data_IF_701859595421
#
_entry.id   IF_701859595421
#
_cell.length_a   1.000
_cell.length_b   1.000
_cell.length_c   1.000
_cell.angle_alpha   90.00
_cell.angle_beta   90.00
_cell.angle_gamma   90.00
#
_symmetry.space_group_name_H-M   'P 1'
#
loop_
_entity.id
_entity.type
_entity.pdbx_description
1 polymer ?
#
# COMPACT_ATOMS: atom_id res chain seq x y z
N UNK A 1 7.98 13.95 -13.07
CA UNK A 1 7.70 12.65 -12.13
C UNK A 1 7.08 11.71 -12.45
N UNK A 2 7.01 10.44 -12.56
CA UNK A 2 5.56 9.27 -12.99
C UNK A 2 4.55 9.72 -12.01
N UNK A 3 4.78 9.86 -10.57
CA UNK A 3 3.84 10.15 -9.67
C UNK A 3 2.78 11.09 -10.22
N UNK A 4 3.29 12.39 -10.43
CA UNK A 4 2.59 13.67 -11.20
C UNK A 4 1.70 13.34 -12.25
N UNK A 5 1.93 12.10 -13.27
CA UNK A 5 1.55 12.08 -14.27
C UNK A 5 0.00 10.82 -13.45
N UNK A 6 0.12 10.14 -12.75
CA UNK A 6 -1.09 9.27 -12.27
C UNK A 6 -2.00 10.29 -11.49
N UNK A 7 -1.13 11.42 -11.07
CA UNK A 7 -2.42 12.44 -10.00
C UNK A 7 -3.08 13.45 -11.03
N UNK A 8 -2.31 13.40 -12.41
CA UNK A 8 -2.99 14.25 -13.38
C UNK A 8 -4.20 13.83 -13.97
N UNK A 9 -4.43 12.02 -13.75
CA UNK A 9 -4.97 11.12 -14.43
C UNK A 9 -6.48 10.78 -12.92
N UNK A 10 -5.74 11.17 -12.00
CA UNK A 10 -6.85 11.30 -11.26
C UNK A 10 -6.77 9.92 -10.55
N UNK A 11 -5.29 9.15 -10.71
CA UNK A 11 -5.58 7.46 -9.92
C UNK A 11 -5.22 7.86 -8.66
N UNK A 12 -4.84 8.91 -7.91
CA UNK A 12 -4.27 9.06 -6.85
C UNK A 12 -6.28 9.11 -5.43
N UNK A 13 -6.82 9.15 -6.62
CA UNK A 13 -8.62 9.38 -5.92
C UNK A 13 -8.87 7.93 -6.05
N UNK A 14 -8.72 7.55 -7.32
CA UNK A 14 -9.44 6.09 -7.68
C UNK A 14 -9.29 4.96 -6.76
N UNK A 15 -7.84 5.36 -6.58
CA UNK A 15 -7.28 4.12 -5.71
C UNK A 15 -6.70 4.42 -4.38
N UNK A 16 -7.32 5.54 -3.59
CA UNK A 16 -6.90 6.00 -2.60
C UNK A 16 -7.13 4.79 -1.25
N UNK A 17 -7.51 4.42 -1.37
CA UNK A 17 -8.04 2.46 -0.14
C UNK A 17 -6.94 2.09 -0.76
N UNK A 18 -6.58 1.61 -1.64
CA UNK A 18 -5.36 0.68 -2.09
C UNK A 18 -4.32 1.69 -1.49
N UNK A 19 -3.75 2.94 -1.97
CA UNK A 19 -2.80 3.58 -1.78
C UNK A 19 -2.58 3.51 -0.29
N UNK A 20 -3.61 4.15 0.61
CA UNK A 20 -3.66 4.00 1.99
C UNK A 20 -3.63 2.43 2.55
N UNK A 21 -3.92 1.37 2.09
CA UNK A 21 -3.57 0.16 3.14
C UNK A 21 -2.58 -0.50 2.88
N UNK A 22 -1.56 -0.20 1.67
CA UNK A 22 -0.43 -0.60 1.33
C UNK A 22 0.66 0.75 1.99
N UNK A 23 0.54 1.72 2.31
CA UNK A 23 1.09 3.08 3.10
C UNK A 23 0.73 2.63 4.62
N UNK A 24 -0.16 1.90 4.89
CA UNK A 24 -0.52 2.13 6.08
C UNK A 24 0.51 0.99 6.65
N UNK A 25 0.56 -0.65 5.50
CA UNK A 25 1.29 -1.50 6.17
C UNK A 25 2.89 -1.42 6.36
N UNK A 26 3.31 -0.63 5.25
CA UNK A 26 4.59 0.28 5.26
C UNK A 26 5.03 0.52 6.50
N UNK A 27 4.13 2.15 7.25
CA UNK A 27 3.80 2.26 8.26
C UNK A 27 4.48 1.78 9.83
N UNK A 28 3.92 0.37 9.72
CA UNK A 28 4.05 -0.68 10.58
C UNK A 28 5.86 -0.75 11.20
N UNK A 29 6.56 -0.05 9.75
CA UNK A 29 8.13 0.16 10.37
C UNK A 29 8.66 0.88 10.58
N UNK A 30 8.81 1.48 11.78
CA UNK A 30 10.14 2.87 12.40
C UNK A 30 10.60 3.43 11.33
N UNK A 31 11.52 2.56 10.98
CA UNK A 31 12.53 2.54 10.23
C UNK A 31 12.88 3.23 8.78
N UNK A 32 12.49 4.60 8.33
CA UNK A 32 12.80 4.58 6.78
C UNK A 32 13.01 3.81 5.88
N UNK A 33 14.39 3.70 6.36
CA UNK A 33 15.52 2.34 5.08
C UNK A 33 14.35 0.71 4.84
N UNK A 34 14.19 0.47 6.31
CA UNK A 34 13.36 -0.46 5.93
C UNK A 34 12.08 -0.50 5.41
N UNK A 35 11.20 0.78 5.45
CA UNK A 35 9.90 1.20 4.87
C UNK A 35 10.05 0.98 3.03
N UNK A 36 11.40 1.66 2.86
CA UNK A 36 11.59 1.87 1.65
C UNK A 36 12.09 0.46 1.04
N UNK A 37 12.75 -0.24 1.75
CA UNK A 37 13.21 -1.40 1.00
C UNK A 37 11.84 -2.92 1.02
N UNK A 38 11.33 -2.60 1.91
CA UNK A 38 10.71 -3.66 1.96
C UNK A 38 9.25 -3.64 1.31
N UNK A 39 8.64 -2.02 1.21
CA UNK A 39 7.96 -1.68 -0.15
C UNK A 39 8.78 -1.73 -1.42
N UNK A 40 9.32 -1.55 -1.36
CA UNK A 40 10.31 -1.76 -2.94
C UNK A 40 10.08 -3.05 -3.39
N UNK A 41 10.19 -4.17 -2.42
CA UNK A 41 10.29 -5.55 -2.53
C UNK A 41 9.37 -6.27 -3.11
N UNK A 42 8.18 -5.73 -2.06
CA UNK A 42 7.00 -6.23 -2.20
C UNK A 42 6.33 -5.78 -3.84
N UNK A 43 6.56 -4.31 -4.55
CA UNK A 43 5.97 -3.54 -5.52
C UNK A 43 6.73 -5.01 -6.84
N UNK A 44 7.53 -5.46 -6.51
CA UNK A 44 8.68 -5.80 -7.63
C UNK A 44 7.61 -7.06 -7.61
N UNK A 45 7.66 -8.03 -6.22
CA UNK A 45 7.09 -9.46 -6.20
C UNK A 45 5.62 -9.21 -6.70
N UNK A 46 4.69 -8.31 -6.02
CA UNK A 46 3.41 -8.31 -6.65
C UNK A 46 3.11 -8.09 -8.04
N UNK A 47 4.14 -7.39 -8.94
CA UNK A 47 3.99 -6.95 -10.65
C UNK A 47 4.43 -8.49 -10.90
N UNK A 48 5.45 -8.77 -10.48
CA UNK A 48 5.77 -10.26 -11.03
C UNK A 48 4.64 -11.38 -11.04
N UNK A 49 4.27 -11.07 -9.90
CA UNK A 49 3.54 -12.46 -9.37
C UNK A 49 1.69 -12.01 -10.41
N UNK A 50 1.30 -11.01 -10.68
CA UNK A 50 0.62 -10.43 -11.74
C UNK A 50 0.89 -11.06 -13.27
N UNK A 51 1.95 -10.76 -13.43
CA UNK A 51 2.69 -10.97 -14.82
C UNK A 51 2.82 -12.48 -15.06
N UNK A 52 3.19 -13.29 -14.11
CA UNK A 52 2.85 -14.39 -13.65
C UNK A 52 1.75 -15.45 -14.28
N UNK A 53 0.61 -14.64 -13.36
CA UNK A 53 -0.88 -15.18 -13.42
C UNK A 53 -1.52 -14.50 -14.83
N UNK A 54 -0.74 -13.60 -15.51
CA UNK A 54 -1.70 -12.86 -16.68
C UNK A 54 -2.45 -11.98 -16.33
N UNK A 55 -2.94 -11.45 -15.40
CA UNK A 55 -3.92 -10.71 -14.72
C UNK A 55 -3.66 -9.34 -14.80
N UNK A 56 -3.69 -8.46 -16.04
CA UNK A 56 -3.81 -7.17 -16.96
C UNK A 56 -4.07 -6.52 -15.87
N UNK A 57 -5.04 -6.44 -14.91
CA UNK A 57 -5.82 -5.56 -14.12
C UNK A 57 -5.44 -5.27 -12.76
N UNK A 58 -4.78 -6.55 -11.95
CA UNK A 58 -4.53 -6.19 -10.77
C UNK A 58 -2.72 -5.74 -11.23
N UNK A 59 -1.97 -6.31 -12.31
CA UNK A 59 -0.63 -5.55 -12.97
C UNK A 59 -0.86 -3.74 -12.84
N UNK A 60 -1.69 -3.50 -13.70
CA UNK A 60 -2.16 -2.03 -13.99
C UNK A 60 -2.19 -1.30 -12.52
N UNK A 61 -3.22 -1.61 -11.67
CA UNK A 61 -3.65 -1.35 -10.25
C UNK A 61 -2.11 -1.51 -9.56
N UNK A 62 -1.70 -2.55 -9.21
CA UNK A 62 -0.43 -2.29 -8.49
C UNK A 62 0.74 -1.37 -9.05
N UNK A 63 0.78 -1.20 -10.17
CA UNK A 63 1.81 -0.08 -11.07
C UNK A 63 1.56 0.78 -10.02
N UNK A 64 0.36 1.45 -10.37
CA UNK A 64 -0.16 2.99 -10.25
C UNK A 64 -0.24 2.82 -8.75
N UNK A 65 -0.66 1.75 -7.53
CA UNK A 65 -0.46 2.42 -6.38
C UNK A 65 1.08 1.89 -5.75
N UNK A 66 1.69 1.01 -6.40
CA UNK A 66 3.20 1.47 -5.69
C UNK A 66 3.93 2.70 -6.09
N UNK A 67 3.90 2.96 -7.41
CA UNK A 67 4.15 4.36 -7.88
C UNK A 67 3.80 5.49 -6.68
N UNK A 68 2.52 5.58 -6.53
CA UNK A 68 1.95 6.37 -5.41
C UNK A 68 2.62 6.16 -4.04
N UNK A 69 2.30 5.04 -3.06
CA UNK A 69 3.67 4.80 -2.30
C UNK A 69 4.66 4.81 -1.94
N UNK A 70 5.62 4.38 -3.12
CA UNK A 70 6.92 4.27 -3.28
C UNK A 70 7.42 5.83 -3.29
N UNK A 71 6.70 7.08 -4.23
CA UNK A 71 6.57 8.08 -4.10
C UNK A 71 6.74 8.97 -2.81
N UNK A 72 5.89 8.60 -1.47
CA UNK A 72 5.71 9.31 -0.44
C UNK A 72 6.94 9.07 0.15
N UNK A 73 7.44 7.70 0.03
CA UNK A 73 8.16 7.35 1.30
C UNK A 73 9.76 7.65 0.52
N UNK A 74 9.66 7.60 -0.71
CA UNK A 74 11.40 8.49 -1.15
C UNK A 74 11.34 10.28 -0.75
N UNK A 75 9.70 10.57 -1.04
CA UNK A 75 9.88 12.00 -0.31
C UNK A 75 10.41 11.83 1.48
N UNK A 76 9.61 11.11 2.21
CA UNK A 76 9.78 10.61 2.95
C UNK A 76 11.49 10.80 3.66
N UNK A 77 12.25 10.02 2.82
CA UNK A 77 13.31 9.89 2.86
C UNK A 77 14.10 10.64 3.01
N UNK A 78 13.83 11.60 1.44
CA UNK A 78 15.22 12.30 1.21
C UNK A 78 14.68 13.98 1.95
N UNK A 79 13.73 14.08 2.68
CA UNK A 79 13.45 15.49 2.97
C UNK A 79 13.18 15.25 4.58
N UNK A 80 13.44 13.81 4.95
CA UNK A 80 13.20 13.46 6.66
C UNK A 80 12.17 14.15 7.45
N UNK A 81 11.13 14.35 6.28
CA UNK A 81 9.41 14.81 7.15
C UNK A 81 8.56 13.92 6.61
N UNK A 82 7.52 13.60 7.77
CA UNK A 82 6.61 13.14 7.97
C UNK A 82 5.35 13.43 7.58
N UNK A 83 4.52 13.10 6.70
CA UNK A 83 3.21 13.89 6.65
C UNK A 83 2.32 12.83 7.70
N UNK A 84 2.04 13.61 8.81
CA UNK A 84 1.64 12.95 10.03
C UNK A 84 0.06 12.76 9.90
N UNK A 85 -0.67 13.52 9.06
CA UNK A 85 -2.00 13.40 8.30
C UNK A 85 -1.90 12.07 8.16
N UNK A 86 -1.49 12.10 6.63
CA UNK A 86 -1.50 11.12 5.66
C UNK A 86 -1.08 9.62 6.52
N UNK A 87 -0.14 9.62 7.69
CA UNK A 87 0.45 8.50 8.21
C UNK A 87 -0.44 8.44 9.34
N UNK A 88 -1.34 9.04 9.76
CA UNK A 88 -2.55 8.50 10.27
C UNK A 88 -3.48 7.97 9.91
N UNK A 89 -4.28 9.02 9.06
CA UNK A 89 -4.98 8.18 7.55
C UNK A 89 -4.66 6.97 7.16
N UNK A 90 -3.52 6.18 6.85
CA UNK A 90 -3.30 5.20 6.76
C UNK A 90 -3.38 3.64 7.68
N UNK A 91 -2.55 4.71 8.49
CA UNK A 91 -2.97 3.43 9.73
C UNK A 91 -4.36 2.98 10.25
N UNK A 92 -5.28 3.91 10.23
CA UNK A 92 -6.38 3.89 10.19
C UNK A 92 -7.46 3.25 9.45
N UNK A 93 -7.07 3.26 7.97
CA UNK A 93 -7.52 2.36 6.69
C UNK A 93 -6.84 1.18 7.49
N UNK A 94 -5.95 0.69 7.65
CA UNK A 94 -5.08 -0.70 8.03
C UNK A 94 -5.70 -1.32 9.28
N UNK A 95 -5.86 -0.23 10.29
CA UNK A 95 -6.54 -1.07 11.18
C UNK A 95 -7.79 -1.97 11.43
N UNK A 96 -8.37 -0.99 10.10
CA UNK A 96 -9.99 -1.20 9.77
C UNK A 96 -9.96 -2.65 9.46
N UNK A 97 -8.92 -2.84 8.22
CA UNK A 97 -9.03 -4.07 7.32
C UNK A 97 -8.21 -5.20 8.38
N UNK A 98 -7.60 -4.70 8.90
CA UNK A 98 -7.08 -6.29 10.04
C UNK A 98 -8.26 -6.72 10.83
N UNK A 99 -8.82 -5.42 11.72
CA UNK A 99 -10.04 -5.76 12.50
C UNK A 99 -11.05 -6.63 11.65
N UNK A 100 -11.93 -6.86 10.20
CA UNK A 100 -12.25 -7.43 9.15
C UNK A 100 -11.65 -8.86 8.82
N UNK A 101 -10.39 -8.63 8.68
CA UNK A 101 -9.56 -9.90 8.76
C UNK A 101 -10.34 -11.16 10.37
N UNK A 102 -9.70 -10.00 11.10
CA UNK A 102 -9.58 -10.81 12.24
C UNK A 102 -11.28 -11.14 13.11
N UNK A 103 -11.97 -10.67 12.49
CA UNK A 103 -13.65 -11.25 12.60
C UNK A 103 -14.19 -12.38 11.92
N UNK A 104 -13.62 -12.22 10.30
CA UNK A 104 -13.80 -13.55 9.18
C UNK A 104 -13.10 -14.61 10.16
N UNK A 105 -11.67 -14.43 10.50
CA UNK A 105 -11.23 -15.73 11.38
C UNK A 105 -11.77 -16.60 12.10
N UNK A 106 -11.99 -15.29 13.19
CA UNK A 106 -13.15 -16.04 14.36
C UNK A 106 -14.97 -16.81 13.68
N UNK A 107 -14.89 -16.04 12.80
CA UNK A 107 -16.05 -16.39 12.36
C UNK A 107 -15.76 -18.15 11.47
N UNK A 108 -14.75 -18.31 10.90
CA UNK A 108 -14.56 -19.24 10.05
C UNK A 108 -13.97 -20.63 11.37
N UNK A 109 -13.29 -20.11 12.21
CA UNK A 109 -13.20 -21.15 13.39
C UNK A 109 -13.93 -21.53 14.37
N UNK A 110 -15.49 -20.85 14.25
CA UNK A 110 -16.35 -21.24 14.78
C UNK A 110 -17.62 -22.47 14.03
N UNK A 111 -17.08 -22.58 12.69
CA UNK A 111 -17.77 -23.57 12.20
C UNK A 111 -16.63 -24.83 11.59
N UNK A 112 -15.73 -24.99 12.47
CA UNK A 112 -14.97 -26.15 12.73
C UNK A 112 -15.21 -26.61 13.91
N UNK A 113 -15.79 -26.76 14.17
CA UNK A 113 -16.92 -27.56 15.39
C UNK A 113 -17.94 -28.14 15.21
#
# INVERSE_FOLDING_TARGET
MFANRVKEEKFDIEFEENFLTILGYSYRLEDIKQRLFFTFSEAVYAIDLDKLMKNQDSLKLNCIVYILVLDTIVKEYLTKNIDEDLKQKALEVYGKIEERKAAENKKYHMYQY
#
